data_IF_991869695900
#
_entry.id   IF_991869695900
#
_cell.length_a   1.000
_cell.length_b   1.000
_cell.length_c   1.000
_cell.angle_alpha   90.00
_cell.angle_beta   90.00
_cell.angle_gamma   90.00
#
_symmetry.space_group_name_H-M   'P 1'
#
loop_
_entity.id
_entity.type
_entity.pdbx_description
1 polymer ?
#
# COMPACT_ATOMS: atom_id res chain seq x y z
N UNK A 1 0.46 -5.49 -14.64
CA UNK A 1 0.18 -6.63 -14.52
C UNK A 1 -0.39 -7.54 -13.81
N UNK A 2 -1.55 -7.98 -14.44
CA UNK A 2 -2.04 -9.15 -13.58
C UNK A 2 -1.75 -10.43 -13.73
N UNK A 3 -1.44 -11.18 -12.39
CA UNK A 3 -1.74 -12.70 -12.71
C UNK A 3 -2.82 -12.98 -11.92
N UNK A 4 -2.69 -14.34 -12.61
CA UNK A 4 -4.19 -15.29 -12.30
C UNK A 4 -3.51 -16.52 -11.91
N UNK A 5 -4.57 -16.97 -10.82
CA UNK A 5 -4.04 -18.54 -10.16
C UNK A 5 -5.81 -19.33 -10.21
N UNK A 6 -6.42 -20.25 -10.28
CA UNK A 6 -7.42 -21.05 -10.39
C UNK A 6 -7.53 -22.42 -10.06
N UNK A 7 -8.31 -22.91 -9.65
CA UNK A 7 -8.84 -24.33 -8.88
C UNK A 7 -9.93 -24.61 -9.51
N UNK A 8 -10.59 -25.98 -8.54
CA UNK A 8 -11.61 -26.56 -9.06
C UNK A 8 -13.26 -25.53 -8.96
N UNK A 9 -12.87 -24.65 -7.46
CA UNK A 9 -13.72 -24.48 -7.13
C UNK A 9 -13.96 -22.62 -7.06
N UNK A 10 -12.53 -21.75 -7.73
CA UNK A 10 -12.39 -20.42 -7.82
C UNK A 10 -11.47 -20.14 -8.52
N UNK A 11 -11.17 -18.92 -9.44
CA UNK A 11 -10.21 -18.09 -10.34
C UNK A 11 -9.67 -16.58 -9.17
N UNK A 12 -8.52 -16.44 -9.37
CA UNK A 12 -8.16 -15.09 -8.25
C UNK A 12 -7.37 -14.50 -9.24
N UNK A 13 -7.55 -13.19 -9.62
CA UNK A 13 -6.33 -12.31 -10.12
C UNK A 13 -5.71 -11.09 -8.88
N UNK A 14 -4.37 -10.75 -9.10
CA UNK A 14 -3.90 -10.19 -8.57
C UNK A 14 -3.32 -9.31 -9.27
N UNK A 15 -2.60 -8.02 -8.86
CA UNK A 15 -2.14 -7.14 -9.11
C UNK A 15 -0.85 -6.81 -8.85
N UNK A 16 -0.16 -6.93 -9.63
CA UNK A 16 1.83 -6.44 -9.80
C UNK A 16 1.81 -5.49 -8.75
N UNK A 17 1.39 -4.24 -9.11
CA UNK A 17 1.35 -2.80 -8.41
C UNK A 17 0.76 -3.35 -7.50
N UNK A 18 1.53 -3.42 -6.18
CA UNK A 18 1.28 -3.65 -4.53
C UNK A 18 0.67 -4.95 -4.26
N UNK A 19 0.86 -6.09 -4.75
CA UNK A 19 0.17 -7.16 -4.73
C UNK A 19 -1.35 -7.50 -4.36
N UNK A 20 -1.96 -6.16 -5.33
CA UNK A 20 -3.43 -6.46 -4.57
C UNK A 20 -4.31 -7.21 -5.25
N UNK A 21 -5.13 -7.53 -4.21
CA UNK A 21 -5.85 -8.67 -4.89
C UNK A 21 -7.29 -8.32 -5.62
N UNK A 22 -7.29 -8.63 -6.93
CA UNK A 22 -8.33 -7.84 -7.70
C UNK A 22 -9.74 -8.74 -8.07
N UNK A 23 -9.75 -9.74 -8.04
CA UNK A 23 -10.56 -10.50 -8.35
C UNK A 23 -10.67 -11.82 -7.80
N UNK A 24 -11.94 -12.58 -7.21
CA UNK A 24 -12.04 -14.08 -6.70
C UNK A 24 -13.69 -13.99 -7.23
N UNK A 25 -13.63 -15.03 -8.45
CA UNK A 25 -14.85 -15.60 -9.40
C UNK A 25 -15.10 -16.91 -8.24
N UNK A 26 -15.97 -16.70 -8.46
CA UNK A 26 -16.81 -18.69 -7.53
C UNK A 26 -17.07 -19.45 -8.74
N UNK A 27 -16.21 -20.05 -9.65
CA UNK A 27 -16.44 -20.87 -10.67
C UNK A 27 -17.88 -22.01 -10.68
N UNK A 28 -18.64 -22.10 -9.18
CA UNK A 28 -19.75 -23.11 -9.75
C UNK A 28 -20.79 -22.12 -9.33
N UNK A 29 -21.25 -20.86 -8.68
CA UNK A 29 -21.77 -19.65 -8.37
C UNK A 29 -21.80 -18.66 -9.74
N UNK A 30 -20.60 -18.91 -10.15
CA UNK A 30 -20.08 -17.31 -11.35
C UNK A 30 -20.37 -16.05 -10.37
N UNK A 31 -20.10 -15.82 -9.51
CA UNK A 31 -20.18 -14.82 -8.51
C UNK A 31 -18.44 -14.28 -8.15
N UNK A 32 -18.68 -13.14 -8.71
CA UNK A 32 -17.14 -12.26 -8.24
C UNK A 32 -17.75 -11.87 -6.50
N UNK A 33 -16.89 -12.38 -5.88
CA UNK A 33 -16.63 -11.41 -4.28
C UNK A 33 -15.94 -10.23 -4.40
N UNK A 34 -14.93 -10.06 -5.11
CA UNK A 34 -14.25 -8.55 -4.96
C UNK A 34 -15.17 -7.62 -5.22
N UNK A 35 -14.97 -6.48 -4.46
CA UNK A 35 -15.34 -5.24 -5.26
C UNK A 35 -15.19 -4.79 -6.60
N UNK A 36 -15.97 -4.39 -7.63
CA UNK A 36 -15.12 -3.93 -8.99
C UNK A 36 -14.30 -2.77 -9.05
N UNK A 37 -14.01 -2.31 -7.98
CA UNK A 37 -12.90 -0.87 -8.19
C UNK A 37 -13.67 0.16 -9.16
N UNK A 38 -14.73 0.29 -8.93
CA UNK A 38 -16.13 1.13 -9.46
C UNK A 38 -15.09 2.58 -9.16
N UNK A 39 -14.64 3.41 -10.20
CA UNK A 39 -13.96 5.03 -10.13
C UNK A 39 -14.59 5.57 -9.49
N UNK A 40 -15.84 6.02 -9.64
CA UNK A 40 -16.75 6.78 -9.28
C UNK A 40 -17.24 6.73 -7.43
N UNK A 41 -17.21 5.66 -7.34
CA UNK A 41 -17.29 5.50 -5.30
C UNK A 41 -15.58 4.93 -4.86
N UNK A 42 -15.02 4.07 -5.08
CA UNK A 42 -13.79 3.49 -4.41
C UNK A 42 -12.75 2.58 -5.82
N UNK A 43 -11.90 3.60 -6.00
CA UNK A 43 -10.78 2.80 -7.12
C UNK A 43 -10.22 1.30 -6.69
N UNK A 44 -9.92 0.96 -5.57
CA UNK A 44 -9.04 0.02 -4.72
C UNK A 44 -10.07 -1.21 -4.26
N UNK A 45 -10.05 -2.43 -4.57
CA UNK A 45 -10.24 -3.35 -4.28
C UNK A 45 -9.78 -4.01 -2.65
N UNK A 46 -8.64 -4.45 -2.75
CA UNK A 46 -7.83 -4.79 -1.63
C UNK A 46 -6.37 -4.67 -1.17
N UNK A 47 -6.22 -3.41 -0.95
CA UNK A 47 -4.42 -2.66 -1.14
C UNK A 47 -3.91 -3.30 -0.14
N UNK A 48 -2.78 -3.45 -0.21
CA UNK A 48 -1.94 -3.91 1.12
C UNK A 48 -1.26 -2.25 1.91
N UNK A 49 -1.77 -2.66 3.08
CA UNK A 49 -1.46 -1.77 3.77
C UNK A 49 -0.08 -1.86 5.05
N UNK A 50 1.12 -1.94 4.39
CA UNK A 50 2.43 -2.09 4.81
C UNK A 50 3.03 -0.49 4.48
N UNK A 51 3.97 -0.51 5.72
CA UNK A 51 4.37 -1.23 6.89
C UNK A 51 3.54 -0.59 8.46
N UNK A 52 2.22 0.61 7.76
CA UNK A 52 1.23 1.04 8.45
C UNK A 52 0.27 1.22 8.36
N UNK A 53 -0.37 0.83 9.29
CA UNK A 53 -2.01 0.81 8.88
C UNK A 53 -2.93 1.83 9.88
N UNK A 54 -3.71 2.53 8.50
CA UNK A 54 -4.65 3.70 9.22
C UNK A 54 -3.28 5.13 9.33
N UNK A 55 -3.89 6.05 10.16
CA UNK A 55 -3.13 7.27 10.45
C UNK A 55 -2.55 7.04 12.02
N UNK A 56 -1.28 7.98 12.02
CA UNK A 56 -0.77 7.87 13.06
C UNK A 56 -1.51 9.20 13.80
N UNK A 57 -1.40 8.91 15.85
CA UNK A 57 -1.29 9.75 16.13
C UNK A 57 -0.52 10.75 16.23
N UNK A 58 -0.62 12.14 15.99
CA UNK A 58 -0.67 13.46 15.65
C UNK A 58 0.56 13.96 14.89
N UNK A 59 0.68 12.35 13.50
CA UNK A 59 1.18 12.42 12.44
C UNK A 59 3.02 11.85 12.55
N UNK A 60 2.96 11.35 14.37
CA UNK A 60 4.30 11.02 14.74
C UNK A 60 4.37 9.47 14.98
N UNK A 61 5.86 9.06 14.30
CA UNK A 61 6.35 7.74 15.53
C UNK A 61 7.47 7.86 15.79
N UNK A 62 7.08 7.33 17.23
CA UNK A 62 8.96 7.69 17.70
C UNK A 62 9.59 5.85 18.04
N UNK A 63 10.72 5.84 17.69
CA UNK A 63 11.76 4.46 17.68
C UNK A 63 12.62 5.04 18.60
N UNK A 64 13.95 4.61 19.09
CA UNK A 64 14.68 4.45 20.00
C UNK A 64 15.04 5.93 20.32
N UNK A 65 13.84 6.82 21.65
CA UNK A 65 14.32 7.87 21.67
C UNK A 65 14.29 8.97 20.27
N UNK A 66 13.91 8.29 18.90
CA UNK A 66 13.94 9.21 17.74
C UNK A 66 12.44 9.30 17.50
N UNK A 67 12.30 10.73 16.92
CA UNK A 67 10.56 10.96 16.30
C UNK A 67 11.12 11.42 15.13
N UNK A 68 9.43 10.26 14.25
CA UNK A 68 9.93 10.56 12.97
C UNK A 68 8.75 10.93 12.36
N UNK A 69 8.59 12.28 11.74
CA UNK A 69 6.95 12.95 11.73
C UNK A 69 6.83 12.18 9.91
N UNK A 70 5.62 11.69 10.34
CA UNK A 70 4.97 10.67 9.33
C UNK A 70 3.88 11.16 8.97
N UNK A 71 3.48 11.90 7.88
CA UNK A 71 1.90 11.84 8.02
C UNK A 71 1.18 11.12 6.37
N UNK A 72 0.33 10.87 6.63
CA UNK A 72 -0.71 10.37 6.17
C UNK A 72 -1.46 11.35 4.97
N UNK A 73 -0.70 11.83 4.01
CA UNK A 73 -1.36 12.61 2.71
C UNK A 73 -3.08 12.19 2.07
N UNK A 74 -4.11 12.44 1.95
CA UNK A 74 -5.00 11.95 1.30
C UNK A 74 -5.10 13.13 -0.19
N UNK A 75 -4.50 12.71 -1.29
CA UNK A 75 -4.55 13.84 -2.21
C UNK A 75 -5.96 13.48 -3.06
N UNK A 76 -6.74 14.26 -3.07
CA UNK A 76 -8.00 14.18 -4.30
C UNK A 76 -8.01 14.43 -5.75
N UNK A 77 -7.76 13.46 -6.73
CA UNK A 77 -7.33 13.80 -8.31
C UNK A 77 -8.64 13.35 -8.69
N UNK A 78 -9.55 14.33 -8.93
CA UNK A 78 -11.18 14.64 -9.50
C UNK A 78 -10.93 13.54 -8.11
N UNK A 79 -12.17 12.38 -8.81
CA UNK A 79 -12.89 11.33 -7.77
C UNK A 79 -12.01 10.08 -7.63
N UNK A 80 -10.77 10.78 -7.68
CA UNK A 80 -9.50 9.71 -7.37
C UNK A 80 -8.64 10.21 -5.75
N UNK A 81 -8.91 9.21 -4.81
CA UNK A 81 -8.30 9.76 -3.50
C UNK A 81 -6.83 8.73 -3.72
N UNK A 82 -6.18 8.96 -3.80
CA UNK A 82 -4.48 9.00 -4.02
C UNK A 82 -3.97 8.98 -2.20
N UNK A 83 -3.51 8.46 -1.20
CA UNK A 83 -3.02 8.17 -0.49
C UNK A 83 -1.12 7.64 -0.79
N UNK A 84 -0.59 8.80 0.20
CA UNK A 84 1.19 8.89 -0.10
C UNK A 84 0.99 9.08 1.78
N UNK A 85 2.68 8.74 1.71
CA UNK A 85 2.79 8.75 3.01
C UNK A 85 4.34 9.80 3.09
N UNK A 86 4.09 11.12 3.46
CA UNK A 86 5.16 11.98 3.76
C UNK A 86 6.20 11.82 4.45
N UNK A 87 7.30 11.21 4.94
CA UNK A 87 8.31 10.96 5.36
C UNK A 87 9.66 12.07 5.77
N UNK A 88 9.15 13.05 7.01
CA UNK A 88 10.55 13.60 7.50
C UNK A 88 11.18 13.10 7.92
N UNK A 89 12.39 12.74 7.63
CA UNK A 89 13.35 12.65 8.96
C UNK A 89 14.07 13.64 9.29
N UNK A 90 13.59 14.03 10.88
CA UNK A 90 14.40 14.86 11.50
C UNK A 90 16.35 14.57 11.85
N UNK A 91 16.16 13.50 11.54
CA UNK A 91 18.23 12.99 11.80
C UNK A 91 18.92 12.56 10.51
N UNK A 92 20.26 12.71 10.81
CA UNK A 92 20.75 12.05 9.14
C UNK A 92 20.76 10.83 8.97
N UNK A 93 20.08 9.73 9.76
CA UNK A 93 20.38 8.09 9.74
C UNK A 93 19.25 7.53 8.73
N UNK A 94 19.19 6.69 7.97
CA UNK A 94 18.14 6.28 7.87
C UNK A 94 17.29 5.50 8.26
N UNK A 95 15.75 5.59 7.78
CA UNK A 95 14.96 5.49 8.38
C UNK A 95 14.83 3.58 8.35
N UNK A 96 14.34 2.83 9.54
CA UNK A 96 14.41 1.44 9.15
C UNK A 96 13.24 1.37 10.12
N UNK A 97 12.39 0.34 9.02
CA UNK A 97 11.02 -0.04 9.69
C UNK A 97 11.49 -1.70 10.01
N UNK A 98 11.00 -1.89 11.60
CA UNK A 98 11.69 -3.37 12.02
C UNK A 98 10.67 -4.72 11.08
N UNK A 99 11.17 -5.30 9.76
CA UNK A 99 10.42 -6.38 9.73
C UNK A 99 12.00 -7.38 9.15
N UNK A 100 12.22 -8.14 9.62
CA UNK A 100 12.81 -9.45 9.25
C UNK A 100 12.26 -9.68 7.86
N UNK A 101 12.28 -9.27 6.54
CA UNK A 101 12.20 -9.79 5.62
C UNK A 101 12.60 -9.00 4.25
N UNK A 102 12.88 -7.32 4.47
CA UNK A 102 13.34 -6.59 2.97
C UNK A 102 13.91 -5.09 3.83
N UNK A 103 14.81 -5.35 3.80
CA UNK A 103 15.55 -3.98 4.10
C UNK A 103 14.96 -2.53 3.65
N UNK A 104 14.01 -2.06 3.24
CA UNK A 104 13.43 -0.54 3.19
C UNK A 104 14.36 0.25 3.53
N UNK A 105 15.27 0.84 2.34
CA UNK A 105 16.24 2.03 3.60
C UNK A 105 15.21 3.31 2.22
N UNK A 106 14.75 3.98 3.05
CA UNK A 106 14.36 5.36 2.88
C UNK A 106 15.67 6.42 2.62
N UNK A 107 16.03 6.57 1.87
CA UNK A 107 17.01 7.83 1.78
C UNK A 107 16.34 9.03 0.98
N UNK A 108 16.43 9.99 1.96
CA UNK A 108 15.43 11.10 1.69
C UNK A 108 16.91 12.11 0.88
N UNK A 109 16.24 11.73 -0.45
CA UNK A 109 16.91 12.75 -1.14
C UNK A 109 16.06 13.63 -2.00
N UNK A 110 15.94 15.09 -1.90
CA UNK A 110 14.88 15.19 -1.63
C UNK A 110 13.65 15.48 -3.61
N UNK A 111 14.13 14.17 -4.52
CA UNK A 111 12.82 13.75 -5.60
C UNK A 111 12.64 12.27 -5.42
N UNK A 112 11.53 12.44 -4.88
CA UNK A 112 10.70 11.50 -5.81
C UNK A 112 10.97 9.95 -4.96
N UNK A 113 10.01 9.66 -3.95
CA UNK A 113 9.94 8.32 -2.83
C UNK A 113 9.57 7.27 -3.85
N UNK A 114 10.27 6.27 -4.57
CA UNK A 114 9.94 5.53 -5.84
C UNK A 114 10.32 4.18 -4.87
N UNK A 115 9.34 3.51 -4.51
CA UNK A 115 9.18 1.78 -4.08
C UNK A 115 10.01 1.08 -4.93
N UNK A 116 11.10 0.68 -5.20
CA UNK A 116 12.22 -0.04 -6.01
C UNK A 116 11.99 -1.33 -4.74
N UNK A 117 10.45 -2.42 -5.41
CA UNK A 117 11.49 -3.68 -4.65
C UNK A 117 12.45 -4.52 -5.75
N UNK A 118 13.63 -4.89 -5.31
CA UNK A 118 14.64 -6.10 -5.53
C UNK A 118 14.06 -7.39 -5.23
#
# INVERSE_FOLDING_TARGET
>A
MRYSMENASMKVEVESLGAELKSVLGKKSNIEYMWCSNPEYYKRSAPNLFPIVGSLKDGVYHYQGKTYEMELIYHMNGNRLEITWNIKNTGKEKCVFPGNSVIWTLVSREEECTICSH
#
